data_IF_514884573524
#
_entry.id   IF_514884573524
#
_cell.length_a   1.000
_cell.length_b   1.000
_cell.length_c   1.000
_cell.angle_alpha   90.00
_cell.angle_beta   90.00
_cell.angle_gamma   90.00
#
_symmetry.space_group_name_H-M   'P 1'
#
loop_
_entity.id
_entity.type
_entity.pdbx_description
1 polymer ?
#
# COMPACT_ATOMS: atom_id res chain seq x y z
N UNK A 1 -16.16 -16.27 5.46
CA UNK A 1 -15.69 -17.43 4.97
C UNK A 1 -13.84 -17.38 5.22
N UNK A 2 -13.24 -18.98 5.31
CA UNK A 2 -11.87 -18.40 5.91
C UNK A 2 -11.21 -18.11 4.40
N UNK A 3 -10.15 -17.15 5.02
CA UNK A 3 -9.42 -16.71 4.09
C UNK A 3 -8.20 -17.21 3.70
N UNK A 4 -7.93 -17.98 2.08
CA UNK A 4 -7.07 -18.70 1.63
C UNK A 4 -5.74 -18.27 2.24
N UNK A 5 -4.50 -19.27 2.46
CA UNK A 5 -3.41 -18.84 2.76
C UNK A 5 -2.90 -17.77 2.32
N UNK A 6 -2.78 -17.79 0.27
CA UNK A 6 -2.13 -16.25 -0.01
C UNK A 6 -2.67 -14.82 0.32
N UNK A 7 -4.23 -14.81 0.53
CA UNK A 7 -4.73 -13.91 0.80
C UNK A 7 -4.48 -13.26 2.03
N UNK A 8 -4.18 -14.46 3.25
CA UNK A 8 -4.18 -14.20 4.66
C UNK A 8 -2.16 -13.31 4.70
N UNK A 9 -1.82 -13.53 3.73
CA UNK A 9 0.01 -13.59 3.96
C UNK A 9 -0.04 -12.14 2.96
N UNK A 10 -1.36 -11.76 1.77
CA UNK A 10 -0.89 -10.25 1.37
C UNK A 10 -1.33 -9.56 2.27
N UNK A 11 -2.86 -9.84 2.67
CA UNK A 11 -3.17 -8.74 4.04
C UNK A 11 -2.01 -8.78 5.17
N UNK A 12 -0.80 -9.73 5.50
CA UNK A 12 0.19 -9.28 5.89
C UNK A 12 1.23 -8.64 5.80
N UNK A 13 1.83 -8.85 4.36
CA UNK A 13 2.51 -7.57 3.76
C UNK A 13 2.10 -6.55 3.59
N UNK A 14 0.49 -6.19 3.15
CA UNK A 14 0.50 -5.29 2.58
C UNK A 14 0.15 -3.95 4.52
N UNK A 15 -0.41 -4.52 5.65
CA UNK A 15 -0.11 -4.25 6.66
C UNK A 15 0.96 -3.69 7.45
N UNK A 16 2.82 -4.74 7.01
CA UNK A 16 3.76 -4.26 7.57
C UNK A 16 4.41 -3.36 6.50
N UNK A 17 4.05 -3.41 5.01
CA UNK A 17 4.31 -2.16 4.35
C UNK A 17 3.46 -0.78 5.42
N UNK A 18 2.18 -1.18 5.11
CA UNK A 18 1.82 0.48 5.78
C UNK A 18 2.43 0.83 7.10
N UNK A 19 2.91 -0.06 8.09
CA UNK A 19 3.21 0.19 9.25
C UNK A 19 4.75 0.44 9.00
N UNK A 20 5.56 -0.41 8.13
CA UNK A 20 7.06 0.63 7.36
C UNK A 20 6.95 2.04 7.08
N UNK A 21 5.83 1.89 6.85
CA UNK A 21 5.43 3.43 5.68
C UNK A 21 5.25 4.81 7.06
N UNK A 22 4.55 4.27 7.90
CA UNK A 22 4.21 5.15 8.86
C UNK A 22 5.42 5.53 9.70
N UNK A 23 6.47 4.28 10.42
CA UNK A 23 7.28 4.48 11.19
C UNK A 23 8.19 5.82 10.10
N UNK A 24 8.79 5.71 8.66
CA UNK A 24 9.33 6.72 8.00
C UNK A 24 8.81 7.62 7.79
N UNK A 25 7.64 8.02 7.75
CA UNK A 25 6.71 9.09 7.61
C UNK A 25 7.15 9.78 9.35
N UNK A 26 6.96 9.05 10.19
CA UNK A 26 7.44 9.63 11.69
C UNK A 26 8.67 10.16 11.48
N UNK A 27 9.60 9.42 10.96
CA UNK A 27 10.96 9.78 10.79
C UNK A 27 11.27 11.20 10.30
N UNK A 28 10.54 11.29 9.03
CA UNK A 28 11.04 12.49 7.91
C UNK A 28 10.15 13.47 8.95
N UNK A 29 9.18 13.50 9.77
CA UNK A 29 8.26 14.62 10.77
C UNK A 29 9.58 14.90 11.80
N UNK A 30 10.00 14.20 12.15
CA UNK A 30 11.20 14.20 13.04
C UNK A 30 11.99 15.37 12.40
N UNK A 31 12.30 14.94 11.27
CA UNK A 31 13.98 15.43 10.55
C UNK A 31 13.39 16.72 10.42
N UNK A 32 12.16 17.06 9.54
CA UNK A 32 11.51 17.93 9.06
C UNK A 32 10.82 19.47 9.90
N UNK A 33 11.18 19.14 11.26
CA UNK A 33 11.22 20.08 12.22
C UNK A 33 12.40 20.51 12.41
N UNK A 34 13.58 20.13 11.72
CA UNK A 34 14.61 21.20 11.96
C UNK A 34 15.25 22.10 10.74
N UNK A 35 13.14 21.93 9.55
CA UNK A 35 13.87 22.49 8.76
C UNK A 35 12.82 24.12 8.85
N UNK A 36 13.82 25.31 7.83
CA UNK A 36 12.82 26.63 8.13
C UNK A 36 11.56 26.26 6.93
N UNK A 37 11.02 26.91 7.78
CA UNK A 37 9.21 27.34 7.48
C UNK A 37 8.71 26.96 6.30
N UNK A 38 9.62 27.62 5.27
CA UNK A 38 8.92 27.27 4.09
C UNK A 38 9.36 25.62 3.56
N UNK A 39 10.51 25.54 3.73
CA UNK A 39 11.10 23.80 3.39
C UNK A 39 9.99 22.36 4.56
N UNK A 40 9.84 23.49 5.31
CA UNK A 40 8.84 22.93 6.98
C UNK A 40 7.48 22.33 6.22
N UNK A 41 6.50 23.39 5.61
CA UNK A 41 5.63 23.29 4.76
C UNK A 41 5.48 22.17 3.66
N UNK A 42 6.35 22.20 2.95
CA UNK A 42 6.71 21.98 2.10
C UNK A 42 6.54 19.92 2.11
N UNK A 43 7.61 19.92 3.34
CA UNK A 43 7.62 18.75 3.86
C UNK A 43 6.50 18.18 4.58
N UNK A 44 5.85 18.67 5.26
CA UNK A 44 4.50 18.47 5.73
C UNK A 44 3.12 17.93 4.98
N UNK A 45 3.32 18.41 3.57
CA UNK A 45 2.61 18.51 2.55
C UNK A 45 3.05 16.97 1.97
N UNK A 46 4.25 16.35 1.97
CA UNK A 46 4.74 15.34 1.41
C UNK A 46 4.23 14.20 2.57
N UNK A 47 4.10 14.42 3.96
CA UNK A 47 4.18 13.50 4.65
C UNK A 47 2.64 13.41 5.00
N UNK A 48 1.71 14.39 5.11
CA UNK A 48 0.29 14.11 4.55
C UNK A 48 -0.31 13.32 3.06
N UNK A 49 0.31 13.61 1.78
CA UNK A 49 0.43 12.45 0.80
C UNK A 49 1.08 10.86 1.22
N UNK A 50 1.78 11.16 2.17
CA UNK A 50 2.46 9.52 2.17
C UNK A 50 1.25 9.15 3.30
N UNK A 51 0.75 9.47 4.16
CA UNK A 51 -0.46 8.88 5.15
C UNK A 51 -1.60 8.77 4.47
N UNK A 52 -2.08 9.64 3.76
CA UNK A 52 -2.96 9.14 2.55
C UNK A 52 -2.89 7.63 1.94
N UNK A 53 -1.55 7.31 1.46
CA UNK A 53 -1.05 6.20 0.89
C UNK A 53 -0.77 5.24 1.83
N UNK A 54 -0.62 5.09 3.18
CA UNK A 54 -1.35 4.09 4.44
C UNK A 54 -1.89 3.76 4.62
N UNK A 55 -3.29 4.59 4.37
CA UNK A 55 -4.35 4.65 4.31
C UNK A 55 -5.01 3.58 3.71
N UNK A 56 -4.75 4.02 2.70
CA UNK A 56 -4.96 3.09 1.15
C UNK A 56 -4.68 1.54 1.66
N UNK A 57 -3.57 1.58 1.81
CA UNK A 57 -2.77 0.07 2.22
C UNK A 57 -3.34 -0.79 2.91
N UNK A 58 -4.18 0.18 4.22
CA UNK A 58 -4.78 -0.70 5.02
C UNK A 58 -6.13 -1.12 5.12
N UNK A 59 -6.52 0.13 4.15
CA UNK A 59 -7.98 -0.25 3.42
C UNK A 59 -8.05 -1.42 2.65
N UNK A 60 -7.02 -1.63 2.07
CA UNK A 60 -6.36 -2.52 1.00
C UNK A 60 -6.13 -3.88 1.87
N UNK A 61 -5.39 -3.93 2.36
CA UNK A 61 -5.95 -5.10 3.71
C UNK A 61 -6.85 -5.56 4.40
N UNK A 62 -8.06 -4.48 4.78
CA UNK A 62 -9.21 -5.45 5.02
C UNK A 62 -10.23 -5.58 3.87
N UNK A 63 -10.29 -4.89 2.93
CA UNK A 63 -10.42 -5.36 1.86
C UNK A 63 -10.04 -7.05 1.47
N UNK A 64 -8.87 -7.44 1.48
CA UNK A 64 -8.13 -8.50 1.53
C UNK A 64 -8.70 -9.80 2.96
N UNK A 65 -9.25 -9.03 3.44
CA UNK A 65 -9.59 -9.67 5.28
C UNK A 65 -11.47 -9.94 5.01
N UNK A 66 -12.36 -8.96 4.10
CA UNK A 66 -13.39 -9.42 3.50
C UNK A 66 -13.14 -9.96 2.26
N UNK A 67 -12.52 -10.67 1.57
CA UNK A 67 -12.63 -11.50 0.75
C UNK A 67 -12.49 -10.91 -0.79
N UNK A 68 -12.80 -10.00 -0.69
CA UNK A 68 -13.39 -8.76 -1.97
C UNK A 68 -11.87 -8.37 -2.58
N UNK A 69 -10.07 -8.28 -2.41
CA UNK A 69 -9.24 -8.44 -3.09
C UNK A 69 -8.86 -10.10 -2.67
N UNK A 70 -8.57 -10.93 -4.00
CA UNK A 70 -7.82 -11.78 -3.76
C UNK A 70 -7.47 -11.37 -4.78
N UNK A 71 -5.83 -12.47 -4.51
CA UNK A 71 -4.27 -12.56 -4.61
C UNK A 71 -4.68 -13.28 -6.19
N UNK A 72 -5.47 -13.46 -7.33
CA UNK A 72 -4.76 -14.21 -8.47
C UNK A 72 -3.48 -14.14 -9.07
N UNK A 73 -2.96 -15.85 -8.75
CA UNK A 73 -1.79 -15.53 -9.57
C UNK A 73 -1.84 -15.05 -10.66
N UNK A 74 -1.31 -13.94 -11.32
CA UNK A 74 -1.05 -13.48 -12.23
C UNK A 74 -0.44 -14.65 -13.57
N UNK A 75 -1.41 -15.06 -13.79
CA UNK A 75 -1.68 -16.46 -15.36
C UNK A 75 -1.70 -16.04 -16.72
N UNK A 76 -0.19 -15.25 -16.68
CA UNK A 76 0.37 -14.59 -18.10
C UNK A 76 0.20 -16.16 -18.28
N UNK A 77 -1.14 -16.52 -19.42
CA UNK A 77 -1.64 -17.54 -20.29
C UNK A 77 -2.32 -17.41 -21.17
N UNK A 78 -2.79 -16.35 -21.65
CA UNK A 78 -3.91 -16.07 -22.22
C UNK A 78 -3.89 -14.68 -23.22
N UNK A 79 -2.40 -14.34 -23.61
CA UNK A 79 -2.12 -13.59 -24.94
C UNK A 79 -1.96 -14.31 -26.80
N UNK A 80 -2.18 -15.76 -26.47
CA UNK A 80 -1.74 -16.44 -27.73
C UNK A 80 -3.08 -17.09 -28.07
N UNK A 81 -3.38 -17.04 -29.62
CA UNK A 81 -4.64 -17.36 -30.11
C UNK A 81 -6.00 -16.89 -29.91
N UNK A 82 -6.22 -15.43 -30.69
CA UNK A 82 -7.49 -15.86 -31.69
C UNK A 82 -7.28 -14.17 -32.91
N UNK A 83 -6.19 -14.73 -34.04
CA UNK A 83 -6.85 -13.99 -35.49
C UNK A 83 -8.13 -15.05 -36.12
N UNK A 84 -8.53 -14.82 -36.61
CA UNK A 84 -9.62 -15.48 -38.00
C UNK A 84 -9.25 -15.22 -39.31
N UNK A 85 -9.09 -15.85 -39.77
CA UNK A 85 -8.75 -15.85 -41.28
C UNK A 85 -9.08 -14.76 -41.97
#
# INVERSE_FOLDING_TARGET
MALTKPNQQLRRDLKEAAAILDDAAQDLFREAKTYAEPEFLAAMERIEKLHGCIDKLAGYADEVKAGRIVRNKAELSDITTTLPH
#
